data_IF_746586134568
#
_entry.id   IF_746586134568
#
_cell.length_a   1.000
_cell.length_b   1.000
_cell.length_c   1.000
_cell.angle_alpha   90.00
_cell.angle_beta   90.00
_cell.angle_gamma   90.00
#
_symmetry.space_group_name_H-M   'P 1'
#
loop_
_entity.id
_entity.type
_entity.pdbx_description
1 polymer ?
#
# COMPACT_ATOMS: atom_id res chain seq x y z
N UNK A 1 -25.06 9.59 10.83
CA UNK A 1 -24.86 10.13 9.75
C UNK A 1 -23.26 10.53 9.49
N UNK A 2 -22.28 10.51 9.36
CA UNK A 2 -21.25 11.45 9.71
C UNK A 2 -20.35 11.65 7.90
N UNK A 3 -20.43 13.23 8.08
CA UNK A 3 -19.86 13.71 7.62
C UNK A 3 -18.49 13.94 8.64
N UNK A 4 -17.99 12.57 9.77
CA UNK A 4 -17.01 13.24 10.09
C UNK A 4 -15.80 12.73 9.47
N UNK A 5 -14.85 13.43 8.97
CA UNK A 5 -13.11 13.40 8.62
C UNK A 5 -12.84 12.37 9.50
N UNK A 6 -12.18 11.15 8.38
CA UNK A 6 -11.36 9.92 8.86
C UNK A 6 -10.12 9.98 8.35
N UNK A 7 -9.06 9.29 9.50
CA UNK A 7 -7.46 10.02 8.98
C UNK A 7 -6.97 8.77 9.05
N UNK A 8 -5.81 8.22 8.19
CA UNK A 8 -5.24 7.20 7.98
C UNK A 8 -3.78 7.11 8.88
N UNK A 9 -3.30 6.29 8.83
CA UNK A 9 -1.79 6.14 9.36
C UNK A 9 -0.69 6.64 8.81
N UNK A 10 0.34 7.07 9.83
CA UNK A 10 1.59 7.08 9.37
C UNK A 10 2.23 6.25 8.62
N UNK A 11 3.13 6.17 7.05
CA UNK A 11 4.01 5.48 6.61
C UNK A 11 4.59 4.32 7.78
N UNK A 12 4.83 3.39 7.10
CA UNK A 12 5.58 2.23 7.39
C UNK A 12 6.77 2.26 7.23
N UNK A 13 7.85 2.69 7.41
CA UNK A 13 9.59 2.72 7.01
C UNK A 13 10.50 1.74 7.89
N UNK A 14 10.97 0.68 7.12
CA UNK A 14 12.28 0.74 7.67
C UNK A 14 13.72 1.41 7.60
N UNK A 15 14.71 0.92 8.35
CA UNK A 15 16.11 1.69 7.76
C UNK A 15 16.84 1.83 6.07
N UNK A 16 15.72 1.15 5.16
CA UNK A 16 16.64 0.53 4.04
C UNK A 16 15.39 0.25 2.92
N UNK A 17 14.33 1.01 2.62
CA UNK A 17 13.58 1.10 2.14
C UNK A 17 13.91 1.48 0.39
N UNK A 18 13.70 0.35 -0.45
CA UNK A 18 13.69 0.02 -1.83
C UNK A 18 12.14 0.37 -2.80
N UNK A 19 11.09 -0.01 -1.96
CA UNK A 19 9.93 -0.11 -3.13
C UNK A 19 8.78 0.73 -1.86
N UNK A 20 7.86 1.60 -2.67
CA UNK A 20 6.97 1.94 -1.24
C UNK A 20 5.63 1.46 -2.01
N UNK A 21 4.93 0.71 -1.14
CA UNK A 21 3.51 0.12 -1.83
C UNK A 21 2.04 1.46 -0.83
N UNK A 22 1.45 1.55 -2.16
CA UNK A 22 0.31 2.78 -1.63
C UNK A 22 -1.11 2.01 -1.60
N UNK A 23 -1.65 2.04 -0.56
CA UNK A 23 -2.98 2.14 -0.52
C UNK A 23 -3.78 3.19 -0.50
N UNK A 24 -5.26 3.14 -0.66
CA UNK A 24 -5.99 4.26 -0.63
C UNK A 24 -6.17 4.87 0.43
N UNK A 25 -6.88 4.00 1.61
CA UNK A 25 -7.52 4.48 3.01
C UNK A 25 -7.88 3.63 3.57
N UNK A 26 -7.61 3.08 4.99
CA UNK A 26 -7.78 1.98 5.70
C UNK A 26 -9.22 1.94 5.82
N UNK A 27 -9.56 0.59 5.88
CA UNK A 27 -11.05 0.46 5.88
C UNK A 27 -11.06 0.28 7.45
N UNK A 28 -12.65 0.12 7.39
CA UNK A 28 -13.32 0.47 8.96
C UNK A 28 -12.71 -0.04 9.99
N UNK A 29 -11.98 -1.79 9.70
CA UNK A 29 -11.72 -2.57 10.34
C UNK A 29 -10.02 -2.20 10.89
N UNK A 30 -8.98 -1.91 9.89
CA UNK A 30 -8.12 -1.36 9.70
C UNK A 30 -8.41 -0.42 11.13
N UNK A 31 -9.03 0.42 10.72
CA UNK A 31 -9.16 1.99 11.58
C UNK A 31 -9.22 1.70 13.11
N UNK A 32 -10.13 0.90 13.08
CA UNK A 32 -10.69 -0.47 14.55
C UNK A 32 -9.33 -0.51 15.59
N UNK A 33 -8.52 -1.25 14.59
CA UNK A 33 -7.72 -2.09 15.19
C UNK A 33 -6.44 -1.35 15.17
N UNK A 34 -5.94 -0.34 14.51
CA UNK A 34 -4.94 0.65 14.15
C UNK A 34 -4.17 -0.26 13.54
N UNK A 35 -4.71 -1.05 12.37
CA UNK A 35 -3.50 -2.03 11.55
C UNK A 35 -3.65 -1.31 10.07
N UNK A 36 -2.49 -1.67 9.33
CA UNK A 36 -3.05 -1.58 7.61
C UNK A 36 -3.52 -3.22 7.37
N UNK A 37 -4.62 -3.33 6.78
CA UNK A 37 -5.12 -4.49 6.23
C UNK A 37 -5.62 -5.34 7.02
N UNK A 38 -6.29 -5.28 7.98
CA UNK A 38 -6.69 -5.74 8.86
C UNK A 38 -7.52 -7.00 8.89
N UNK A 39 -8.58 -5.92 8.05
CA UNK A 39 -9.46 -6.87 7.57
C UNK A 39 -9.28 -8.57 7.00
N UNK A 40 -9.94 -9.65 7.98
CA UNK A 40 -9.53 -11.00 7.67
C UNK A 40 -9.67 -11.15 6.27
N UNK A 41 -10.20 -10.81 5.75
CA UNK A 41 -10.68 -10.99 4.04
C UNK A 41 -9.46 -10.76 3.15
N UNK A 42 -8.46 -9.24 3.86
CA UNK A 42 -7.75 -8.85 3.02
C UNK A 42 -6.41 -9.61 2.61
N UNK A 43 -6.34 -10.11 1.40
CA UNK A 43 -5.55 -10.58 0.85
C UNK A 43 -4.16 -10.21 1.05
N UNK A 44 -3.69 -9.07 1.20
CA UNK A 44 -2.33 -8.44 1.62
C UNK A 44 -1.22 -8.99 2.29
N UNK A 45 -1.63 -9.40 3.48
CA UNK A 45 -0.98 -10.36 3.92
C UNK A 45 -0.46 -11.60 3.82
N UNK A 46 -1.02 -11.93 3.44
CA UNK A 46 -1.32 -13.59 2.71
C UNK A 46 -0.21 -13.90 1.74
N UNK A 47 -0.21 -12.82 1.03
CA UNK A 47 0.47 -12.37 -0.47
C UNK A 47 1.60 -12.23 0.20
N UNK A 48 2.08 -11.54 0.53
CA UNK A 48 3.20 -11.03 1.18
C UNK A 48 4.13 -12.15 1.99
N UNK A 49 3.32 -12.85 2.81
CA UNK A 49 3.89 -14.03 3.11
C UNK A 49 4.52 -15.49 2.21
N UNK A 50 3.48 -15.40 0.41
CA UNK A 50 3.95 -15.91 -0.37
C UNK A 50 4.74 -15.59 -1.08
N UNK A 51 4.69 -14.59 -1.08
CA UNK A 51 6.09 -13.90 -2.09
C UNK A 51 7.24 -14.24 -1.65
N UNK A 52 7.76 -14.44 -0.28
CA UNK A 52 8.76 -14.44 0.52
C UNK A 52 8.91 -15.68 1.20
N UNK A 53 7.83 -16.88 0.99
CA UNK A 53 8.36 -18.03 1.33
C UNK A 53 8.02 -18.45 2.87
N UNK A 54 7.36 -17.10 3.37
CA UNK A 54 7.04 -16.83 4.70
C UNK A 54 6.07 -18.06 5.88
N UNK A 55 5.92 -18.32 6.77
CA UNK A 55 4.75 -18.85 7.27
C UNK A 55 3.86 -17.61 7.44
N UNK A 56 2.71 -17.74 7.22
CA UNK A 56 1.90 -17.47 7.30
C UNK A 56 1.24 -16.49 9.18
N UNK A 57 1.47 -15.29 9.81
CA UNK A 57 1.40 -14.94 11.02
C UNK A 57 0.15 -13.78 11.31
N UNK A 58 -0.55 -14.05 12.67
CA UNK A 58 -0.99 -12.92 12.89
C UNK A 58 -0.70 -12.06 13.32
N UNK A 59 0.57 -12.20 13.71
CA UNK A 59 1.12 -11.14 14.78
C UNK A 59 1.66 -10.30 13.87
N UNK A 60 1.07 -9.02 14.21
CA UNK A 60 1.09 -7.65 13.36
C UNK A 60 2.51 -7.28 13.40
N UNK A 61 3.06 -6.80 14.99
CA UNK A 61 5.03 -6.49 14.94
C UNK A 61 5.48 -7.65 13.98
N UNK A 62 5.40 -9.02 13.76
CA UNK A 62 6.13 -9.45 13.13
C UNK A 62 5.82 -9.61 11.82
N UNK A 63 4.50 -9.08 11.31
CA UNK A 63 4.03 -8.39 9.64
C UNK A 63 5.17 -7.25 9.27
N UNK A 64 5.06 -6.34 10.34
CA UNK A 64 5.76 -5.21 10.24
C UNK A 64 6.95 -5.25 9.86
N UNK A 65 7.83 -5.78 10.67
CA UNK A 65 9.04 -6.16 11.13
C UNK A 65 9.63 -6.67 9.27
N UNK A 66 8.90 -8.39 9.24
CA UNK A 66 9.51 -8.59 7.91
C UNK A 66 8.90 -7.24 6.91
N UNK A 67 8.15 -6.92 6.63
CA UNK A 67 8.21 -5.49 5.50
C UNK A 67 9.20 -4.94 5.40
N UNK A 68 9.28 -3.99 6.66
CA UNK A 68 11.12 -3.55 6.83
C UNK A 68 12.29 -4.34 6.44
N UNK A 69 12.20 -5.30 6.59
CA UNK A 69 13.45 -6.58 6.71
C UNK A 69 13.49 -6.72 5.17
N UNK A 70 12.41 -6.49 4.11
CA UNK A 70 12.48 -6.83 2.96
C UNK A 70 12.53 -5.77 2.19
N UNK A 71 12.86 -4.12 2.88
CA UNK A 71 12.97 -3.44 1.94
C UNK A 71 11.27 -2.56 1.35
N UNK A 72 10.25 -3.13 1.87
CA UNK A 72 9.48 -2.61 1.77
C UNK A 72 8.67 -1.72 2.44
N UNK A 73 8.23 0.15 2.09
CA UNK A 73 7.51 0.66 3.08
C UNK A 73 6.13 1.12 2.57
N UNK A 74 5.04 1.04 3.50
CA UNK A 74 3.53 1.18 3.12
C UNK A 74 3.08 2.50 3.85
N UNK A 75 2.14 3.03 2.98
CA UNK A 75 2.01 4.25 3.41
C UNK A 75 0.10 4.03 2.13
N UNK A 76 -0.62 5.38 2.65
CA UNK A 76 -1.95 5.15 1.39
C UNK A 76 -1.67 6.36 1.25
N UNK A 77 -1.98 6.49 -0.05
CA UNK A 77 -2.42 7.84 -0.60
C UNK A 77 -3.28 8.90 -0.50
N UNK A 78 -4.33 8.72 0.53
CA UNK A 78 -5.28 9.60 1.09
C UNK A 78 -4.38 9.50 2.65
N UNK A 79 -4.20 10.69 3.31
CA UNK A 79 -4.02 11.23 4.55
C UNK A 79 -5.45 11.27 5.29
N UNK A 80 -6.71 12.06 4.82
CA UNK A 80 -7.93 11.86 5.33
C UNK A 80 -8.94 12.25 4.17
N UNK A 81 -10.04 11.97 4.70
CA UNK A 81 -11.44 11.74 3.72
C UNK A 81 -12.57 11.69 4.65
N UNK A 82 -14.01 11.72 3.59
CA UNK A 82 -14.55 11.76 4.65
C UNK A 82 -15.81 10.08 3.10
N UNK A 83 -15.83 9.12 4.03
CA UNK A 83 -16.19 8.17 3.58
C UNK A 83 -16.73 7.21 4.64
N UNK A 84 -18.32 7.10 4.42
CA UNK A 84 -18.84 6.19 5.12
C UNK A 84 -18.81 4.81 4.77
N UNK A 85 -18.35 3.91 5.54
CA UNK A 85 -18.21 2.39 5.27
C UNK A 85 -16.94 2.47 4.67
N UNK A 86 -16.32 1.23 3.49
CA UNK A 86 -14.98 0.84 3.48
C UNK A 86 -15.06 1.46 2.45
N UNK A 87 -15.21 1.18 1.09
CA UNK A 87 -15.79 1.22 -0.30
C UNK A 87 -14.85 2.53 -0.88
N UNK A 88 -13.66 2.42 -1.87
CA UNK A 88 -13.39 2.86 -2.12
C UNK A 88 -13.64 4.10 -2.95
N UNK A 89 -15.09 3.94 -3.64
CA UNK A 89 -15.99 4.74 -4.29
C UNK A 89 -16.67 5.53 -3.31
N UNK A 90 -16.61 5.27 -2.25
CA UNK A 90 -17.28 6.36 -1.50
C UNK A 90 -16.47 7.24 -0.86
N UNK A 91 -14.71 7.49 -1.18
CA UNK A 91 -14.28 8.52 -0.41
C UNK A 91 -14.63 9.44 -1.22
N UNK A 92 -14.70 10.62 -0.12
CA UNK A 92 -15.26 12.14 -0.80
C UNK A 92 -13.92 13.13 -0.05
N UNK A 93 -13.99 14.12 -0.32
CA UNK A 93 -12.86 14.62 0.32
C UNK A 93 -12.05 14.74 0.72
N UNK A 94 -11.15 13.87 -0.19
CA UNK A 94 -10.02 13.25 0.08
C UNK A 94 -8.80 14.23 -0.03
N UNK A 95 -7.80 14.35 0.96
CA UNK A 95 -6.46 15.13 1.18
C UNK A 95 -5.80 14.10 0.97
N UNK A 96 -4.14 14.46 0.08
CA UNK A 96 -3.47 13.47 0.01
C UNK A 96 -2.28 13.27 1.24
N UNK A 97 -1.71 12.47 1.33
CA UNK A 97 0.15 12.43 1.78
C UNK A 97 0.66 13.06 1.52
N UNK A 98 1.83 12.99 1.89
CA UNK A 98 2.75 13.90 1.50
C UNK A 98 3.81 13.08 0.74
N UNK A 99 3.49 12.25 -0.55
CA UNK A 99 4.80 11.31 -0.96
C UNK A 99 5.62 11.90 -1.48
N UNK A 100 5.94 13.12 -1.83
CA UNK A 100 7.06 13.64 -2.79
C UNK A 100 8.03 13.50 -1.46
N UNK A 101 7.57 14.29 0.39
CA UNK A 101 8.48 14.44 1.33
C UNK A 101 8.76 13.03 1.56
N UNK A 102 8.15 11.89 1.82
CA UNK A 102 8.33 10.57 2.29
C UNK A 102 9.72 10.18 1.09
N UNK A 103 9.69 10.60 -0.11
CA UNK A 103 10.51 10.32 -1.30
C UNK A 103 11.75 10.36 -0.86
N UNK A 104 11.47 11.75 -0.45
CA UNK A 104 12.85 12.89 0.15
C UNK A 104 13.78 12.37 0.62
N UNK A 105 13.14 12.03 1.41
CA UNK A 105 13.45 11.48 3.13
C UNK A 105 14.01 9.94 3.18
N UNK A 106 13.77 9.65 1.89
CA UNK A 106 14.25 7.83 1.78
C UNK A 106 14.26 7.64 -0.15
N UNK A 107 15.19 8.57 -0.01
CA UNK A 107 16.06 8.38 -1.47
C UNK A 107 16.17 7.01 -2.27
N UNK A 108 16.34 5.92 -1.12
CA UNK A 108 16.38 5.01 -1.48
C UNK A 108 15.27 3.93 -2.55
N UNK A 109 13.95 4.61 -2.06
CA UNK A 109 12.80 3.94 -2.70
C UNK A 109 13.14 4.19 -4.54
N UNK A 110 13.04 3.31 -5.29
CA UNK A 110 13.20 3.82 -6.36
C UNK A 110 11.81 3.17 -7.22
N UNK A 111 10.94 2.58 -6.00
CA UNK A 111 9.70 2.22 -7.30
C UNK A 111 8.28 2.08 -6.14
N UNK A 112 7.39 2.81 -7.13
CA UNK A 112 5.90 3.35 -6.33
C UNK A 112 4.68 2.04 -6.97
N UNK A 113 4.48 1.01 -5.90
CA UNK A 113 3.44 0.30 -6.40
C UNK A 113 1.99 0.55 -5.96
N UNK A 114 0.98 0.86 -6.61
CA UNK A 114 -0.85 0.87 -6.10
C UNK A 114 -0.98 -0.37 -6.25
N UNK A 115 -1.80 -0.45 -4.81
CA UNK A 115 -2.88 -1.29 -4.12
C UNK A 115 -3.99 -0.80 -5.02
N UNK A 116 -4.16 -1.36 -6.13
CA UNK A 116 -5.59 -1.11 -6.53
C UNK A 116 -5.79 0.77 -6.94
N UNK A 117 -6.78 0.85 -7.83
CA UNK A 117 -6.98 1.85 -8.45
C UNK A 117 -7.25 3.02 -8.14
N UNK A 118 -8.04 3.19 -7.27
CA UNK A 118 -8.34 4.16 -6.34
C UNK A 118 -6.91 5.03 -5.95
N UNK A 119 -5.77 3.97 -5.17
CA UNK A 119 -4.57 4.27 -4.78
C UNK A 119 -4.10 5.53 -5.61
N UNK A 120 -3.85 5.14 -7.20
CA UNK A 120 -3.04 5.19 -8.22
C UNK A 120 -4.04 6.77 -8.53
N UNK A 121 -5.25 6.82 -8.42
CA UNK A 121 -6.12 7.90 -9.44
C UNK A 121 -6.14 8.99 -8.13
N UNK A 122 -5.94 8.78 -6.80
CA UNK A 122 -5.86 9.54 -5.87
C UNK A 122 -4.09 10.21 -6.18
N UNK A 123 -2.99 9.20 -6.14
CA UNK A 123 -1.87 9.84 -6.44
C UNK A 123 -1.76 10.72 -7.19
N UNK A 124 -2.41 10.08 -8.72
CA UNK A 124 -2.20 10.89 -10.22
C UNK A 124 -2.26 11.95 -9.82
N UNK A 125 -3.87 12.36 -9.29
CA UNK A 125 -4.02 13.38 -9.30
C UNK A 125 -3.53 14.67 -8.47
N UNK A 126 -2.78 13.81 -7.67
CA UNK A 126 -2.23 15.18 -6.68
C UNK A 126 -0.48 15.12 -6.54
N UNK A 127 0.00 14.33 -7.46
CA UNK A 127 1.81 14.08 -7.61
C UNK A 127 1.75 13.45 -8.72
N UNK A 128 1.39 14.00 -10.05
CA UNK A 128 1.45 13.29 -11.82
C UNK A 128 2.77 13.91 -11.74
N UNK A 129 3.54 14.93 -11.51
CA UNK A 129 4.90 15.37 -12.07
C UNK A 129 5.62 14.09 -11.53
N UNK A 130 5.48 13.81 -10.07
CA UNK A 130 6.34 12.63 -9.24
C UNK A 130 6.21 11.20 -10.00
N UNK A 131 5.11 11.14 -10.77
CA UNK A 131 5.11 10.02 -11.80
C UNK A 131 6.20 10.00 -12.86
N UNK A 132 6.30 10.75 -13.37
CA UNK A 132 7.58 11.13 -14.52
C UNK A 132 8.97 10.78 -14.27
N UNK A 133 9.11 10.96 -12.52
CA UNK A 133 10.44 11.14 -12.26
C UNK A 133 11.17 9.78 -11.95
N UNK A 134 9.81 8.60 -11.23
CA UNK A 134 9.94 7.12 -10.42
C UNK A 134 9.29 6.16 -11.07
N UNK A 135 9.66 5.20 -11.39
CA UNK A 135 8.76 4.45 -11.84
C UNK A 135 7.51 3.87 -11.00
N UNK A 136 6.22 3.39 -11.86
CA UNK A 136 4.93 2.98 -10.72
C UNK A 136 4.84 1.77 -11.82
N UNK A 137 3.67 1.27 -11.12
CA UNK A 137 3.07 -0.26 -11.81
C UNK A 137 1.62 0.04 -10.38
N UNK A 138 0.56 -0.17 -11.09
CA UNK A 138 -0.56 -0.43 -10.84
C UNK A 138 -0.81 -2.04 -10.32
N UNK A 139 -0.85 -2.23 -8.94
CA UNK A 139 -1.25 -3.98 -8.97
C UNK A 139 -2.95 -4.21 -8.52
N UNK A 140 -3.62 -5.17 -8.98
CA UNK A 140 -4.69 -5.44 -8.32
C UNK A 140 -4.64 -5.27 -6.78
N UNK A 141 -6.13 -4.49 -6.47
CA UNK A 141 -6.69 -4.40 -4.75
C UNK A 141 -6.57 -5.49 -4.41
N UNK A 142 -5.56 -5.73 -3.23
CA UNK A 142 -5.86 -6.42 -2.17
C UNK A 142 -7.39 -6.58 -1.68
N UNK A 143 -8.49 -5.72 -1.30
CA UNK A 143 -9.74 -5.76 -0.75
C UNK A 143 -10.45 -7.08 -0.95
N UNK A 144 -11.01 -7.56 -0.03
CA UNK A 144 -11.95 -8.47 -0.46
C UNK A 144 -13.26 -7.87 -1.34
N UNK A 145 -13.62 -6.65 -1.59
CA UNK A 145 -14.04 -6.29 -2.69
C UNK A 145 -13.28 -6.32 -4.25
N UNK A 146 -12.39 -6.16 -4.47
CA UNK A 146 -11.99 -6.62 -5.28
C UNK A 146 -11.76 -7.85 -5.79
N UNK A 147 -13.10 -8.47 -6.02
CA UNK A 147 -13.12 -9.75 -6.13
C UNK A 147 -13.70 -10.45 -7.64
N UNK A 148 -12.69 -9.69 -8.85
CA UNK A 148 -12.77 -10.06 -9.84
C UNK A 148 -11.46 -11.44 -10.25
N UNK A 149 -10.53 -10.95 -9.57
CA UNK A 149 -9.41 -12.07 -9.74
C UNK A 149 -9.52 -12.61 -8.54
N UNK A 150 -8.91 -14.30 -8.56
CA UNK A 150 -8.86 -15.35 -7.75
C UNK A 150 -7.39 -14.82 -6.47
N UNK A 151 -7.51 -15.43 -5.69
CA UNK A 151 -6.10 -15.00 -4.93
C UNK A 151 -4.69 -15.84 -5.38
N UNK A 152 -5.12 -16.43 -6.56
CA UNK A 152 -3.84 -17.06 -7.19
C UNK A 152 -3.11 -15.93 -8.63
N UNK A 153 -4.18 -15.70 -8.73
CA UNK A 153 -4.26 -13.96 -9.59
C UNK A 153 -3.68 -13.23 -9.33
N UNK A 154 -4.19 -12.70 -8.18
CA UNK A 154 -3.47 -11.57 -7.26
C UNK A 154 -2.08 -11.24 -7.16
N UNK A 155 -2.06 -12.87 -6.61
CA UNK A 155 -0.47 -13.21 -6.15
C UNK A 155 0.53 -13.43 -7.29
N UNK A 156 0.22 -13.82 -8.41
CA UNK A 156 1.13 -13.60 -9.45
C UNK A 156 0.99 -12.47 -10.31
N UNK A 157 -0.10 -11.48 -9.90
CA UNK A 157 0.27 -10.23 -10.49
C UNK A 157 1.91 -9.61 -9.56
N UNK A 158 1.25 -9.53 -7.80
CA UNK A 158 2.01 -8.79 -6.97
C UNK A 158 3.12 -9.34 -7.05
N UNK A 159 3.58 -10.85 -7.60
CA UNK A 159 4.95 -10.76 -8.20
C UNK A 159 6.64 -9.64 -8.70
N UNK A 160 5.64 -8.75 -9.01
CA UNK A 160 6.21 -7.70 -10.00
C UNK A 160 7.19 -6.75 -8.34
N UNK A 161 6.72 -7.19 -7.80
CA UNK A 161 7.89 -6.17 -6.27
C UNK A 161 8.44 -7.04 -6.21
N UNK A 162 9.02 -8.54 -6.09
CA UNK A 162 10.27 -9.05 -6.12
C UNK A 162 10.84 -8.47 -6.90
N UNK A 163 10.88 -8.13 -8.04
CA UNK A 163 11.91 -7.74 -9.19
C UNK A 163 12.59 -6.38 -8.67
N UNK A 164 11.55 -5.30 -8.32
CA UNK A 164 11.80 -4.26 -8.13
C UNK A 164 12.66 -4.09 -6.75
N UNK A 165 12.79 -5.13 -5.69
CA UNK A 165 13.32 -5.64 -4.34
C UNK A 165 14.97 -6.23 -5.14
N UNK A 166 15.13 -6.78 -6.09
CA UNK A 166 16.11 -7.36 -6.32
C UNK A 166 17.26 -6.37 -6.72
N UNK A 167 18.93 -6.77 -5.97
CA UNK A 167 19.98 -5.98 -6.11
C UNK A 167 20.14 -5.89 -7.93
N UNK A 168 20.20 -4.50 -7.82
CA UNK A 168 21.02 -4.08 -9.70
C UNK A 168 22.23 -4.06 -9.34
N UNK A 169 22.50 -5.02 -10.45
CA UNK A 169 23.80 -5.49 -11.04
C UNK A 169 24.23 -4.10 -11.12
N UNK A 170 25.52 -3.52 -10.96
CA UNK A 170 26.11 -2.78 -11.63
C UNK A 170 27.60 -3.42 -12.39
N UNK A 171 27.19 -3.02 -13.67
CA UNK A 171 27.78 -3.80 -14.39
C UNK A 171 29.13 -2.56 -14.77
#
# INVERSE_FOLDING_TARGET
MSDERIFGFPPVVGERPRILILGSMPSVKSLEDTQYYAHPRNAFWRIQAALFDEEFTLDYETRLLRLKRHGIALWDSVASCVRPGSLDTAITQALPNDIPGLLHENPSIGHIFFNGRASQQVFLRHHRALAQRIPTTLLPSTSPAAAALTFEQKLDAWRAILAALEPQERS
#
